data_IF_308820303057
#
_entry.id   IF_308820303057
#
_cell.length_a   1.000
_cell.length_b   1.000
_cell.length_c   1.000
_cell.angle_alpha   90.00
_cell.angle_beta   90.00
_cell.angle_gamma   90.00
#
_symmetry.space_group_name_H-M   'P 1'
#
loop_
_entity.id
_entity.type
_entity.pdbx_description
1 polymer ?
#
# COMPACT_ATOMS: atom_id res chain seq x y z
N UNK A 1 -37.27 26.57 -36.45
CA UNK A 1 -36.26 25.78 -36.17
C UNK A 1 -35.78 24.49 -37.01
N UNK A 2 -35.08 23.93 -37.40
CA UNK A 2 -35.22 23.10 -38.38
C UNK A 2 -35.55 21.95 -38.44
N UNK A 3 -36.39 21.31 -38.95
CA UNK A 3 -36.68 19.83 -38.55
C UNK A 3 -35.53 18.85 -38.39
N UNK A 4 -34.18 19.04 -39.33
CA UNK A 4 -32.98 18.47 -38.83
C UNK A 4 -32.41 18.57 -37.21
N UNK A 5 -32.58 20.00 -37.11
CA UNK A 5 -31.48 20.26 -35.74
C UNK A 5 -32.47 19.43 -35.00
N UNK A 6 -34.38 19.67 -34.65
CA UNK A 6 -34.66 19.03 -33.89
C UNK A 6 -34.31 17.16 -33.81
N UNK A 7 -34.39 16.42 -35.06
CA UNK A 7 -33.87 15.08 -34.90
C UNK A 7 -32.32 15.16 -34.24
N UNK A 8 -31.27 16.01 -34.71
CA UNK A 8 -30.15 15.88 -34.05
C UNK A 8 -30.07 16.04 -32.88
N UNK A 9 -31.27 17.19 -32.17
CA UNK A 9 -30.91 17.24 -30.41
C UNK A 9 -31.69 16.07 -30.24
N UNK A 10 -32.43 15.66 -30.43
CA UNK A 10 -33.22 14.57 -29.90
C UNK A 10 -32.28 12.81 -30.49
N UNK A 11 -31.91 12.91 -31.05
CA UNK A 11 -30.85 11.50 -30.62
C UNK A 11 -29.52 11.79 -30.08
N UNK A 12 -28.70 13.13 -30.09
CA UNK A 12 -27.85 13.36 -29.22
C UNK A 12 -28.62 12.85 -27.33
N UNK A 13 -29.70 13.69 -26.64
CA UNK A 13 -30.52 13.64 -25.70
C UNK A 13 -30.70 12.20 -25.37
N UNK A 14 -31.22 11.25 -26.75
CA UNK A 14 -31.42 9.88 -26.57
C UNK A 14 -29.86 8.91 -26.43
N UNK A 15 -29.14 9.59 -26.85
CA UNK A 15 -27.67 8.98 -26.74
C UNK A 15 -27.05 9.06 -25.19
N UNK A 16 -27.36 10.06 -24.73
CA UNK A 16 -26.91 10.39 -23.13
C UNK A 16 -27.47 9.58 -22.37
N UNK A 17 -29.04 10.01 -22.36
CA UNK A 17 -29.71 9.04 -21.65
C UNK A 17 -29.26 7.65 -21.95
N UNK A 18 -29.31 6.87 -22.89
CA UNK A 18 -28.54 5.48 -23.30
C UNK A 18 -27.27 5.46 -22.46
N UNK A 19 -26.53 6.15 -22.44
CA UNK A 19 -25.43 5.95 -21.78
C UNK A 19 -25.09 6.27 -20.57
N UNK A 20 -26.20 7.03 -19.49
CA UNK A 20 -26.36 7.43 -18.53
C UNK A 20 -27.06 5.76 -18.07
N UNK A 21 -28.31 5.57 -18.47
CA UNK A 21 -28.88 4.54 -18.18
C UNK A 21 -27.88 3.47 -17.95
N UNK A 22 -27.09 2.73 -19.54
CA UNK A 22 -25.76 1.84 -19.01
C UNK A 22 -25.00 2.21 -17.45
N UNK A 23 -24.86 3.39 -17.53
CA UNK A 23 -23.44 3.48 -16.59
C UNK A 23 -24.02 3.25 -14.96
N UNK A 24 -25.27 3.40 -14.73
CA UNK A 24 -26.01 3.07 -13.54
C UNK A 24 -26.18 1.71 -13.52
N UNK A 25 -26.80 0.71 -14.43
CA UNK A 25 -26.98 -0.93 -14.78
C UNK A 25 -25.47 -1.20 -14.42
N UNK A 26 -24.43 -0.58 -15.22
CA UNK A 26 -22.96 -1.25 -14.96
C UNK A 26 -22.50 -1.22 -13.67
N UNK A 27 -22.91 -0.39 -13.42
CA UNK A 27 -22.23 0.06 -11.86
C UNK A 27 -22.98 -0.77 -10.66
N UNK A 28 -24.37 -1.32 -11.04
CA UNK A 28 -25.29 -2.20 -10.44
C UNK A 28 -24.81 -3.76 -10.62
N UNK A 29 -24.73 -3.72 -11.59
CA UNK A 29 -23.67 -5.55 -11.70
C UNK A 29 -22.52 -5.34 -10.98
N UNK A 30 -21.53 -4.45 -11.58
CA UNK A 30 -20.26 -4.40 -10.72
C UNK A 30 -20.23 -4.44 -9.61
N UNK A 31 -21.16 -3.73 -8.69
CA UNK A 31 -21.39 -3.78 -7.43
C UNK A 31 -21.84 -4.75 -6.83
N UNK A 32 -22.61 -5.69 -7.43
CA UNK A 32 -23.34 -6.81 -7.15
C UNK A 32 -21.92 -7.66 -7.22
N UNK A 33 -21.61 -8.31 -8.32
CA UNK A 33 -20.18 -8.34 -8.39
C UNK A 33 -19.12 -8.70 -7.49
N UNK A 34 -18.68 -7.29 -7.25
CA UNK A 34 -18.12 -7.28 -6.39
C UNK A 34 -18.08 -7.37 -4.35
N UNK A 35 -19.02 -7.20 -4.08
CA UNK A 35 -19.56 -7.74 -2.69
C UNK A 35 -20.37 -9.18 -2.49
N UNK A 36 -20.34 -9.78 -3.81
CA UNK A 36 -20.50 -11.76 -4.01
C UNK A 36 -18.84 -12.14 -4.33
N UNK A 37 -18.50 -11.72 -5.01
CA UNK A 37 -16.96 -12.51 -5.16
C UNK A 37 -15.38 -11.56 -4.94
N UNK A 38 -15.20 -11.05 -4.45
CA UNK A 38 -14.11 -9.69 -4.33
C UNK A 38 -13.57 -8.94 -5.78
N UNK A 39 -12.96 -8.45 -5.66
CA UNK A 39 -12.03 -7.78 -6.90
C UNK A 39 -10.80 -8.55 -6.89
N UNK A 40 -10.85 -8.96 -8.42
CA UNK A 40 -9.39 -9.46 -8.09
C UNK A 40 -8.13 -8.89 -8.48
N UNK A 41 -6.85 -9.37 -8.52
CA UNK A 41 -5.42 -9.42 -8.84
C UNK A 41 -4.82 -8.39 -7.94
N UNK A 42 -4.79 -6.74 -8.23
CA UNK A 42 -3.90 -5.68 -7.21
C UNK A 42 -4.94 -5.14 -6.37
N UNK A 43 -6.17 -5.45 -6.38
CA UNK A 43 -7.54 -5.44 -5.31
C UNK A 43 -7.15 -6.22 -4.61
N UNK A 44 -7.04 -7.59 -4.40
CA UNK A 44 -7.71 -8.48 -3.62
C UNK A 44 -6.96 -8.37 -2.39
N UNK A 45 -6.05 -7.46 -1.88
CA UNK A 45 -5.11 -7.37 -0.91
C UNK A 45 -6.15 -5.99 -0.24
N UNK A 46 -6.64 -4.89 -1.32
CA UNK A 46 -7.55 -4.02 -0.64
C UNK A 46 -9.08 -4.50 0.30
N UNK A 47 -9.34 -5.32 -0.82
CA UNK A 47 -10.62 -6.78 -0.87
C UNK A 47 -10.44 -7.22 0.58
N UNK A 48 -9.19 -7.71 0.89
CA UNK A 48 -9.38 -8.18 2.58
C UNK A 48 -8.78 -7.48 3.39
N UNK A 49 -8.31 -6.69 3.21
CA UNK A 49 -7.95 -5.51 4.06
C UNK A 49 -9.13 -5.14 4.87
N UNK A 50 -10.07 -4.78 3.57
CA UNK A 50 -11.28 -4.26 4.03
C UNK A 50 -12.56 -4.86 4.55
N UNK A 51 -12.56 -6.05 4.31
CA UNK A 51 -13.65 -6.60 4.74
C UNK A 51 -12.98 -7.83 5.35
N UNK A 52 -12.14 -8.72 5.24
CA UNK A 52 -11.57 -10.31 5.92
C UNK A 52 -10.64 -9.72 7.02
N UNK A 53 -10.01 -9.02 7.01
CA UNK A 53 -8.19 -9.09 7.62
C UNK A 53 -8.60 -9.14 9.19
N UNK A 54 -7.95 -10.38 9.80
CA UNK A 54 -8.45 -10.44 11.30
C UNK A 54 -7.11 -10.85 11.98
N UNK A 55 -5.80 -10.25 11.64
CA UNK A 55 -4.20 -10.29 11.91
C UNK A 55 -4.16 -9.55 13.28
N UNK A 56 -3.21 -9.97 13.78
CA UNK A 56 -2.87 -9.31 15.13
C UNK A 56 -1.70 -8.21 14.93
N UNK A 57 -1.09 -8.26 13.70
CA UNK A 57 -0.34 -7.50 12.62
C UNK A 57 -0.52 -7.03 11.49
N UNK A 58 -0.49 -6.15 11.18
CA UNK A 58 -0.80 -6.06 8.98
C UNK A 58 0.74 -4.96 8.96
N UNK A 59 1.38 -5.67 7.48
CA UNK A 59 2.26 -4.86 6.53
C UNK A 59 1.45 -4.05 5.95
N UNK A 60 1.97 -2.58 6.03
CA UNK A 60 1.53 -2.07 4.84
C UNK A 60 2.56 -0.89 4.03
N UNK A 61 2.85 -1.17 3.12
CA UNK A 61 3.82 -0.36 2.14
C UNK A 61 3.27 -0.55 0.70
N UNK A 62 4.76 -0.14 0.08
CA UNK A 62 4.98 -0.12 -1.80
C UNK A 62 5.00 -1.55 -1.75
N UNK A 63 5.32 -1.98 -3.19
CA UNK A 63 6.40 -3.45 -3.99
C UNK A 63 7.25 -4.09 -2.31
N UNK A 64 7.74 -2.63 -1.92
CA UNK A 64 8.76 -3.04 -1.13
C UNK A 64 8.75 -3.61 0.09
N UNK A 65 7.16 -3.55 0.84
CA UNK A 65 6.83 -3.94 1.59
C UNK A 65 6.68 -5.84 0.91
N UNK A 66 5.60 -5.68 0.24
CA UNK A 66 5.63 -6.76 -0.67
C UNK A 66 6.75 -8.08 -1.09
N UNK A 67 7.93 -7.71 -1.30
CA UNK A 67 8.80 -8.33 -1.43
C UNK A 67 9.73 -8.60 -0.45
N UNK A 68 10.16 -7.78 0.55
CA UNK A 68 10.73 -7.48 1.96
C UNK A 68 10.32 -8.56 2.91
N UNK A 69 9.01 -8.64 3.55
CA UNK A 69 8.27 -9.33 4.86
C UNK A 69 7.97 -10.70 4.22
N UNK A 70 8.39 -11.57 4.60
CA UNK A 70 7.69 -13.26 4.66
C UNK A 70 7.12 -13.01 5.52
N UNK A 71 5.37 -13.09 5.95
CA UNK A 71 4.30 -13.28 6.99
C UNK A 71 4.68 -14.87 7.47
N UNK A 72 5.04 -15.75 6.59
CA UNK A 72 5.00 -17.56 7.10
C UNK A 72 6.07 -17.27 8.34
N UNK A 73 6.87 -16.84 8.02
CA UNK A 73 8.09 -17.31 9.10
C UNK A 73 8.11 -16.11 10.13
N UNK A 74 7.58 -14.97 9.54
CA UNK A 74 7.68 -14.11 11.30
C UNK A 74 5.94 -14.42 11.87
N UNK A 75 4.96 -15.51 11.67
CA UNK A 75 4.25 -16.22 11.88
C UNK A 75 4.96 -17.03 13.26
N UNK A 76 5.37 -17.78 12.62
CA UNK A 76 6.23 -19.07 13.12
C UNK A 76 7.36 -18.56 14.32
N UNK A 77 7.82 -17.74 14.38
CA UNK A 77 8.55 -16.93 14.94
C UNK A 77 8.30 -15.99 16.15
N UNK A 78 7.25 -15.24 15.46
CA UNK A 78 6.37 -14.27 16.53
C UNK A 78 5.25 -14.65 17.73
N UNK A 79 5.04 -16.13 16.91
CA UNK A 79 3.43 -16.17 17.61
C UNK A 79 2.55 -15.38 17.25
N UNK A 80 1.99 -14.46 16.49
CA UNK A 80 0.89 -13.24 16.35
C UNK A 80 0.58 -13.74 14.82
N UNK A 81 -0.27 -13.67 14.56
CA UNK A 81 -0.78 -13.46 12.84
C UNK A 81 -0.42 -12.59 12.55
N UNK A 82 0.46 -12.05 11.30
CA UNK A 82 0.68 -11.30 9.97
C UNK A 82 0.46 -11.44 9.29
N UNK A 83 -0.06 -10.20 8.01
CA UNK A 83 -0.44 -10.30 6.99
C UNK A 83 0.29 -9.17 6.64
N UNK A 84 0.81 -9.33 5.10
CA UNK A 84 1.34 -8.32 3.78
C UNK A 84 0.36 -8.06 2.97
N UNK A 85 -0.25 -6.47 3.69
CA UNK A 85 -1.09 -6.06 2.86
C UNK A 85 -0.10 -4.84 1.76
N UNK A 86 1.01 -4.83 1.74
CA UNK A 86 1.79 -4.16 0.51
C UNK A 86 1.04 -3.80 -1.39
N UNK A 87 0.86 -3.03 -1.66
CA UNK A 87 0.55 -2.71 -3.04
C UNK A 87 1.65 -2.43 -3.50
N UNK A 88 1.47 -3.00 -5.14
CA UNK A 88 2.93 -2.51 -6.62
C UNK A 88 2.19 -0.56 -6.32
N UNK A 89 3.49 -0.06 -6.66
CA UNK A 89 3.33 1.15 -7.36
C UNK A 89 2.60 2.19 -6.50
N UNK A 90 2.44 2.22 -5.10
CA UNK A 90 1.48 2.72 -3.95
C UNK A 90 2.67 3.63 -3.01
N UNK A 91 2.03 4.65 -2.41
CA UNK A 91 2.80 5.94 -1.69
C UNK A 91 2.24 5.76 -0.32
N UNK A 92 2.86 6.89 0.30
CA UNK A 92 1.73 7.69 1.79
C UNK A 92 0.19 8.06 1.68
N UNK A 93 -0.30 8.81 0.44
CA UNK A 93 -1.35 8.80 0.28
C UNK A 93 -2.68 7.60 -0.08
N UNK A 94 -1.68 6.26 -0.75
CA UNK A 94 -2.11 5.05 -0.85
C UNK A 94 -2.36 4.41 0.74
N UNK A 95 -1.28 4.15 1.39
CA UNK A 95 -1.22 3.44 2.65
C UNK A 95 -2.39 4.63 3.61
N UNK A 96 -2.53 6.12 3.32
CA UNK A 96 -3.33 6.03 4.89
C UNK A 96 -4.73 5.99 4.19
N UNK A 97 -5.41 5.25 2.69
CA UNK A 97 -6.60 5.14 2.55
C UNK A 97 -6.64 3.67 2.85
N UNK A 98 -5.42 2.62 2.82
CA UNK A 98 -5.40 1.49 3.31
C UNK A 98 -5.87 0.93 4.71
N UNK A 99 -4.98 1.79 5.52
CA UNK A 99 -4.95 2.05 7.18
C UNK A 99 -6.79 2.46 7.28
N UNK A 100 -7.39 3.26 6.94
CA UNK A 100 -8.20 3.64 6.97
C UNK A 100 -9.57 2.92 6.71
N UNK A 101 -9.66 2.21 5.67
CA UNK A 101 -10.31 0.97 5.57
C UNK A 101 -9.98 -0.41 6.12
N UNK A 102 -9.07 -0.79 6.26
CA UNK A 102 -8.32 -1.80 7.58
C UNK A 102 -9.30 -1.71 8.99
N UNK A 103 -9.32 -0.08 9.37
CA UNK A 103 -9.40 0.25 11.19
C UNK A 103 -11.02 0.52 10.79
N UNK A 104 -11.40 0.35 9.65
CA UNK A 104 -13.34 0.54 9.67
C UNK A 104 -13.89 -0.43 9.49
N UNK A 105 -12.83 -1.95 9.27
CA UNK A 105 -13.19 -3.49 9.31
C UNK A 105 -12.70 -4.25 10.63
N UNK A 106 -11.10 -3.82 11.04
CA UNK A 106 -10.62 -4.47 12.17
C UNK A 106 -9.10 -3.35 12.54
N UNK A 107 -9.26 -4.26 14.18
CA UNK A 107 -8.23 -3.06 14.68
C UNK A 107 -6.93 -4.16 14.96
N UNK A 108 -6.15 -4.22 14.03
CA UNK A 108 -5.14 -4.56 14.55
C UNK A 108 -4.33 -4.26 15.69
N UNK A 109 -3.52 -5.15 16.38
CA UNK A 109 -2.72 -4.65 17.57
C UNK A 109 -1.36 -3.52 17.41
N UNK A 110 -0.89 -3.99 15.97
CA UNK A 110 -0.19 -3.13 15.19
C UNK A 110 0.22 -3.18 13.97
N UNK A 111 0.21 -2.15 13.14
CA UNK A 111 0.95 -1.71 12.17
C UNK A 111 2.65 -1.63 12.16
N UNK A 112 2.88 -2.79 10.81
CA UNK A 112 4.25 -2.17 10.24
C UNK A 112 4.56 -1.63 9.04
N UNK A 113 4.43 0.05 9.15
CA UNK A 113 4.18 0.98 7.91
C UNK A 113 5.91 0.35 7.26
N UNK A 114 6.37 -0.24 6.25
CA UNK A 114 7.09 0.12 5.01
C UNK A 114 7.58 0.89 4.42
N UNK A 115 8.09 1.93 4.40
CA UNK A 115 8.16 2.96 3.61
C UNK A 115 10.32 3.17 2.78
N UNK A 116 9.71 3.97 1.56
CA UNK A 116 11.05 4.28 1.25
C UNK A 116 11.58 5.56 1.46
N UNK A 117 13.24 5.71 1.87
CA UNK A 117 13.88 7.36 2.01
C UNK A 117 13.22 8.11 1.65
N UNK A 118 12.42 7.88 -0.18
CA UNK A 118 12.38 8.99 -0.89
C UNK A 118 10.85 9.30 -0.73
N UNK A 119 10.04 8.52 0.16
CA UNK A 119 8.65 8.77 0.28
C UNK A 119 7.48 9.68 0.42
N UNK A 120 8.33 11.19 0.77
CA UNK A 120 8.16 12.38 1.44
C UNK A 120 8.64 13.00 -0.01
N UNK A 121 9.57 13.13 -0.81
CA UNK A 121 10.23 13.54 -1.94
C UNK A 121 9.99 13.27 -3.52
N UNK A 122 9.95 12.02 -3.34
CA UNK A 122 9.20 11.21 -5.08
C UNK A 122 7.74 12.17 -5.32
N UNK A 123 7.74 12.64 -6.63
CA UNK A 123 6.65 12.70 -6.91
C UNK A 123 5.23 12.13 -7.45
N UNK A 124 5.53 10.80 -7.77
CA UNK A 124 5.09 9.87 -7.79
C UNK A 124 3.81 9.47 -7.04
N UNK A 125 3.13 9.73 -7.41
CA UNK A 125 1.44 10.02 -6.95
C UNK A 125 0.55 8.45 -6.35
N UNK A 126 1.78 7.29 -7.10
CA UNK A 126 0.65 6.30 -6.88
C UNK A 126 -0.26 5.94 -7.34
N UNK A 127 -0.60 4.23 -7.79
CA UNK A 127 -1.73 4.03 -9.02
C UNK A 127 -3.07 3.99 -7.75
N UNK A 128 -3.49 5.25 -7.24
CA UNK A 128 -4.42 6.06 -6.20
C UNK A 128 -5.91 5.27 -7.42
N UNK A 129 -5.90 5.11 -8.12
CA UNK A 129 -7.05 4.87 -9.34
C UNK A 129 -7.44 3.01 -8.58
N UNK A 130 -6.47 2.57 -8.18
CA UNK A 130 -7.15 1.31 -7.82
C UNK A 130 -8.40 0.86 -6.84
N UNK A 131 -8.57 2.37 -6.21
CA UNK A 131 -9.62 2.95 -5.22
C UNK A 131 -10.34 3.33 -5.34
N UNK A 132 -10.73 3.61 -7.25
CA UNK A 132 -11.95 4.30 -7.80
C UNK A 132 -13.47 3.00 -7.49
N UNK A 133 -13.50 2.00 -7.12
CA UNK A 133 -14.52 1.22 -7.02
C UNK A 133 -14.96 1.50 -5.81
N UNK A 134 -14.27 1.97 -4.99
CA UNK A 134 -14.66 2.11 -3.52
C UNK A 134 -14.99 4.09 -3.07
N UNK A 135 -15.02 5.15 -4.48
CA UNK A 135 -15.24 5.93 -3.95
C UNK A 135 -16.59 6.10 -4.05
N UNK A 136 -16.90 7.11 -2.75
CA UNK A 136 -18.82 7.10 -2.17
C UNK A 136 -18.82 6.35 -0.89
N UNK A 137 -17.48 5.32 -0.24
CA UNK A 137 -17.51 4.57 0.69
C UNK A 137 -17.25 5.46 2.03
N UNK A 138 -16.28 6.31 2.05
CA UNK A 138 -15.55 6.86 3.09
C UNK A 138 -14.65 8.15 2.48
N UNK A 139 -15.21 9.34 3.28
CA UNK A 139 -13.99 10.45 2.81
C UNK A 139 -12.72 10.48 2.65
N UNK A 140 -12.02 9.68 3.53
CA UNK A 140 -10.32 9.78 3.12
C UNK A 140 -10.07 9.07 1.91
N UNK A 141 -11.19 8.15 1.46
CA UNK A 141 -10.56 7.61 -0.22
C UNK A 141 -10.81 8.57 -1.07
N UNK A 142 -12.26 8.80 -0.67
CA UNK A 142 -12.72 10.43 -1.98
C UNK A 142 -11.86 11.51 -1.79
N UNK A 143 -11.26 11.71 -0.99
CA UNK A 143 -10.07 12.86 -0.91
C UNK A 143 -8.47 12.76 -1.53
N UNK A 144 -8.58 11.12 -1.11
CA UNK A 144 -7.18 10.77 -2.01
C UNK A 144 -7.50 10.96 -3.69
N UNK A 145 -8.75 9.90 -4.01
CA UNK A 145 -9.20 9.96 -5.63
C UNK A 145 -9.25 11.38 -5.68
N UNK A 146 -9.88 12.59 -5.13
CA UNK A 146 -9.68 13.78 -5.84
C UNK A 146 -8.57 14.50 -5.56
N UNK A 147 -7.29 14.02 -5.27
CA UNK A 147 -6.41 14.28 -5.14
C UNK A 147 -5.41 13.92 -6.63
N UNK A 148 -6.50 13.05 -7.09
CA UNK A 148 -5.55 12.66 -8.62
C UNK A 148 -5.83 13.46 -9.51
N UNK A 149 -4.47 13.76 -10.44
CA UNK A 149 -4.36 14.79 -11.75
C UNK A 149 -5.24 15.97 -11.15
N UNK A 150 -4.84 16.92 -9.75
CA UNK A 150 -5.00 17.88 -9.25
C UNK A 150 -6.70 18.08 -9.17
N UNK A 151 -7.50 16.99 -8.98
CA UNK A 151 -8.57 17.02 -8.74
C UNK A 151 -9.41 17.59 -10.61
N UNK A 152 -8.46 17.07 -11.58
CA UNK A 152 -8.84 17.12 -13.00
C UNK A 152 -9.58 15.61 -13.09
N UNK A 153 -11.10 15.67 -13.24
CA UNK A 153 -11.13 14.59 -13.25
C UNK A 153 -11.99 13.86 -12.54
N UNK A 154 -12.33 14.41 -11.29
CA UNK A 154 -13.15 14.45 -10.00
C UNK A 154 -15.02 14.65 -10.53
N UNK A 155 -15.23 14.81 -11.46
CA UNK A 155 -16.55 14.67 -11.82
C UNK A 155 -16.75 13.33 -12.66
N UNK A 156 -15.63 12.88 -13.13
CA UNK A 156 -15.98 11.26 -13.71
C UNK A 156 -16.27 10.50 -12.66
N UNK A 157 -15.51 10.41 -10.98
CA UNK A 157 -15.29 9.48 -9.91
C UNK A 157 -17.14 9.55 -9.61
N UNK A 158 -18.19 10.19 -10.26
CA UNK A 158 -19.66 10.29 -10.06
C UNK A 158 -20.17 9.19 -11.21
N UNK A 159 -19.20 8.59 -12.59
CA UNK A 159 -19.50 7.77 -13.25
C UNK A 159 -19.33 6.12 -12.80
N UNK A 160 -20.09 5.37 -12.55
CA UNK A 160 -19.76 4.02 -12.60
C UNK A 160 -18.57 2.96 -13.42
N UNK A 161 -19.49 3.66 -15.14
CA UNK A 161 -18.22 3.20 -15.73
C UNK A 161 -16.70 3.49 -15.44
N UNK A 162 -16.78 4.87 -15.27
CA UNK A 162 -15.43 5.06 -15.05
C UNK A 162 -14.72 4.66 -13.66
N UNK A 163 -15.18 4.56 -12.96
CA UNK A 163 -15.24 3.69 -10.51
C UNK A 163 -14.46 1.94 -11.43
N UNK A 164 -15.20 1.54 -12.35
CA UNK A 164 -14.93 0.02 -12.92
C UNK A 164 -14.43 -0.44 -13.66
N UNK A 165 -14.03 0.98 -14.66
CA UNK A 165 -12.82 0.55 -15.69
C UNK A 165 -11.38 0.23 -15.84
N UNK A 166 -11.18 -0.01 -15.12
CA UNK A 166 -9.54 -0.60 -14.64
C UNK A 166 -9.60 -1.86 -14.16
N UNK A 167 -10.74 -2.18 -13.76
CA UNK A 167 -11.10 -3.58 -13.24
C UNK A 167 -12.23 -4.72 -13.97
N UNK A 168 -12.56 -4.37 -14.53
CA UNK A 168 -13.99 -5.17 -15.43
C UNK A 168 -12.60 -5.92 -16.21
N UNK A 169 -11.52 -5.50 -16.86
CA UNK A 169 -10.87 -6.24 -17.61
C UNK A 169 -9.86 -7.45 -16.81
N UNK A 170 -9.44 -6.87 -15.36
CA UNK A 170 -8.78 -7.63 -14.62
C UNK A 170 -9.80 -8.80 -14.22
N UNK A 171 -10.84 -8.70 -14.01
CA UNK A 171 -11.77 -9.65 -13.88
C UNK A 171 -12.20 -10.65 -14.62
N UNK A 172 -11.87 -10.01 -16.20
CA UNK A 172 -11.98 -11.01 -17.11
C UNK A 172 -10.94 -11.71 -17.15
N UNK A 173 -9.30 -11.11 -17.12
CA UNK A 173 -8.02 -12.16 -17.22
C UNK A 173 -7.76 -12.89 -15.61
N UNK A 174 -8.34 -12.66 -14.47
CA UNK A 174 -8.39 -13.41 -13.55
C UNK A 174 -9.23 -14.63 -13.68
N UNK A 175 -10.02 -15.00 -14.41
CA UNK A 175 -10.66 -15.97 -14.48
C UNK A 175 -9.62 -16.90 -15.36
N UNK A 176 -8.68 -16.63 -15.97
CA UNK A 176 -7.77 -17.71 -16.71
C UNK A 176 -6.40 -17.67 -15.78
N UNK A 177 -6.09 -16.68 -14.82
CA UNK A 177 -4.98 -16.80 -14.15
C UNK A 177 -4.85 -17.20 -13.13
N UNK A 178 -3.49 -17.38 -12.07
CA UNK A 178 -3.71 -18.23 -10.77
C UNK A 178 -3.55 -16.71 -9.71
N UNK A 179 -4.43 -16.99 -8.74
CA UNK A 179 -4.48 -15.71 -7.37
C UNK A 179 -3.26 -15.56 -6.60
N UNK A 180 -2.23 -15.41 -7.19
CA UNK A 180 -0.87 -15.51 -6.44
C UNK A 180 -0.79 -14.41 -5.50
N UNK A 181 -1.26 -12.90 -5.65
CA UNK A 181 -1.62 -11.97 -4.75
C UNK A 181 -1.97 -12.09 -3.29
N UNK A 182 -2.61 -13.76 -2.84
CA UNK A 182 -2.98 -13.58 -1.54
C UNK A 182 -2.40 -14.99 -1.11
N UNK A 183 -1.41 -15.12 -1.66
CA UNK A 183 -0.65 -16.66 -1.08
C UNK A 183 0.44 -15.92 -0.59
N UNK A 184 0.94 -16.90 0.58
CA UNK A 184 1.89 -16.54 1.50
C UNK A 184 1.14 -15.11 2.50
N UNK A 185 0.33 -15.08 2.90
CA UNK A 185 -0.59 -14.17 3.54
C UNK A 185 0.12 -12.74 3.06
N UNK A 186 0.00 -12.53 1.45
CA UNK A 186 0.03 -11.42 0.94
C UNK A 186 1.39 -11.14 0.26
N UNK A 187 2.80 -11.85 0.96
CA UNK A 187 3.81 -12.34 0.09
C UNK A 187 4.23 -12.34 -1.27
N UNK A 188 4.59 -11.98 -2.22
CA UNK A 188 4.85 -12.23 -3.04
C UNK A 188 6.69 -12.52 -3.22
N UNK A 189 6.98 -13.87 -3.73
CA UNK A 189 8.31 -14.37 -4.26
C UNK A 189 8.91 -13.40 -5.91
N UNK A 190 9.84 -12.68 -5.45
CA UNK A 190 10.35 -12.26 -7.06
C UNK A 190 11.14 -13.52 -7.21
N UNK A 191 11.48 -13.68 -8.60
CA UNK A 191 12.59 -14.51 -8.78
C UNK A 191 13.81 -14.25 -8.66
N UNK A 192 15.09 -14.86 -8.65
CA UNK A 192 16.49 -14.55 -8.44
C UNK A 192 16.36 -14.12 -10.58
N UNK A 193 16.57 -12.92 -11.01
CA UNK A 193 16.58 -12.37 -12.31
C UNK A 193 18.28 -13.17 -12.77
N UNK A 194 17.96 -13.31 -14.20
CA UNK A 194 18.96 -13.86 -15.04
C UNK A 194 20.22 -13.25 -15.15
N UNK A 195 20.30 -11.88 -15.45
CA UNK A 195 21.49 -10.59 -14.88
C UNK A 195 21.20 -9.96 -13.79
N UNK A 196 22.10 -10.14 -13.00
CA UNK A 196 22.25 -9.34 -11.32
C UNK A 196 21.79 -8.19 -12.04
N UNK A 197 21.46 -7.14 -10.79
CA UNK A 197 21.35 -5.68 -10.34
C UNK A 197 22.94 -5.38 -10.46
N UNK A 198 23.28 -4.28 -11.20
CA UNK A 198 24.37 -3.28 -10.59
C UNK A 198 24.33 -2.37 -9.77
N UNK A 199 25.01 -2.58 -8.49
CA UNK A 199 25.06 -1.67 -7.46
C UNK A 199 25.09 -0.19 -7.64
N UNK A 200 23.85 0.40 -7.34
CA UNK A 200 23.97 1.98 -7.61
C UNK A 200 24.50 2.65 -6.68
N UNK A 201 25.42 3.74 -6.83
CA UNK A 201 26.14 4.20 -5.87
C UNK A 201 25.67 5.96 -6.49
N UNK A 202 24.98 6.64 -5.48
CA UNK A 202 24.67 8.03 -5.33
C UNK A 202 25.49 8.90 -4.67
N UNK A 203 26.20 8.20 -4.00
CA UNK A 203 27.19 8.53 -2.85
C UNK A 203 26.66 10.87 -2.02
N UNK A 204 27.71 11.25 -2.17
CA UNK A 204 27.60 12.80 -1.72
C UNK A 204 26.67 13.34 -2.87
N UNK A 205 26.06 12.51 -3.66
CA UNK A 205 25.24 14.01 -4.21
C UNK A 205 23.99 14.48 -3.24
N UNK A 206 24.08 16.40 -3.52
CA UNK A 206 23.39 16.65 -2.96
C UNK A 206 21.65 16.25 -2.75
N UNK A 207 21.58 16.65 -1.88
CA UNK A 207 19.77 16.29 -1.14
C UNK A 207 19.33 18.08 -2.36
N UNK A 208 18.05 17.71 -2.38
CA UNK A 208 16.64 18.87 -2.20
C UNK A 208 16.79 18.31 -1.01
N UNK A 209 16.92 19.58 -0.06
CA UNK A 209 15.22 19.90 1.17
C UNK A 209 14.17 20.11 0.44
N UNK A 210 13.40 18.88 -0.07
CA UNK A 210 12.25 19.10 -0.68
C UNK A 210 11.72 18.24 -0.44
N UNK A 211 9.93 18.10 0.10
CA UNK A 211 9.05 17.21 0.67
C UNK A 211 7.78 17.62 -0.21
N UNK A 212 7.31 16.71 -0.27
CA UNK A 212 5.34 17.29 -0.34
C UNK A 212 4.48 17.52 0.29
N UNK A 213 4.35 18.66 1.17
CA UNK A 213 3.48 19.03 2.27
C UNK A 213 2.66 18.26 2.25
N UNK A 214 1.73 17.46 1.27
CA UNK A 214 0.48 16.72 1.75
C UNK A 214 0.61 14.97 1.64
N UNK A 215 2.29 14.75 1.13
CA UNK A 215 2.31 13.45 1.75
C UNK A 215 3.05 13.45 3.40
N UNK A 216 3.46 14.23 3.98
CA UNK A 216 3.90 14.98 4.96
C UNK A 216 2.23 14.62 6.18
N UNK A 217 1.44 15.33 5.48
CA UNK A 217 0.35 15.64 6.60
C UNK A 217 -0.23 14.07 6.49
N UNK A 218 -0.47 13.57 5.25
CA UNK A 218 -1.06 12.17 5.02
C UNK A 218 -0.42 11.23 5.92
N UNK A 219 1.26 11.68 6.30
CA UNK A 219 1.92 10.50 7.46
C UNK A 219 1.71 10.79 8.97
N UNK A 220 1.39 12.22 9.09
CA UNK A 220 0.72 12.61 10.17
C UNK A 220 -0.76 12.54 10.95
N UNK A 221 -1.26 12.20 9.90
CA UNK A 221 -2.50 11.82 9.82
C UNK A 221 -2.81 10.29 10.10
N UNK A 222 -1.99 9.35 9.45
CA UNK A 222 -1.52 7.83 9.69
C UNK A 222 -1.32 7.78 11.01
N UNK A 223 -0.18 8.40 11.25
CA UNK A 223 0.19 8.36 12.98
C UNK A 223 -1.02 8.45 13.62
N UNK A 224 -1.57 9.74 13.95
CA UNK A 224 -2.83 10.14 14.44
C UNK A 224 -3.80 9.22 14.67
N UNK A 225 -3.86 8.30 13.77
CA UNK A 225 -5.32 7.56 13.12
C UNK A 225 -4.60 5.97 13.97
N UNK A 226 -3.51 5.72 13.86
CA UNK A 226 -3.21 4.57 14.63
C UNK A 226 -3.35 4.76 15.83
N UNK A 227 -2.30 5.88 16.67
CA UNK A 227 -2.51 6.09 18.28
C UNK A 227 -3.72 6.21 18.99
N UNK A 228 -4.97 7.08 18.20
CA UNK A 228 -6.15 7.27 19.00
C UNK A 228 -6.27 5.81 18.57
N UNK A 229 -6.62 4.87 17.93
CA UNK A 229 -7.39 3.52 17.60
C UNK A 229 -6.51 2.72 18.41
N UNK A 230 -5.50 3.07 19.22
CA UNK A 230 -4.52 2.22 20.27
C UNK A 230 -3.97 1.34 19.48
N UNK A 231 -3.11 1.43 18.37
CA UNK A 231 -3.03 0.12 17.29
C UNK A 231 -1.46 0.61 17.44
N UNK A 232 -0.59 -0.21 17.73
CA UNK A 232 1.16 0.06 17.86
C UNK A 232 1.71 -0.01 16.16
N UNK A 233 2.41 1.51 16.08
CA UNK A 233 3.22 1.41 14.85
C UNK A 233 4.75 1.19 15.04
N UNK A 234 5.79 0.67 14.17
CA UNK A 234 6.63 0.59 13.70
C UNK A 234 6.91 1.13 12.26
N UNK A 235 7.71 1.84 12.08
CA UNK A 235 8.26 2.71 10.67
C UNK A 235 9.18 1.75 10.45
N UNK A 236 9.70 0.91 8.72
CA UNK A 236 10.53 0.43 8.45
C UNK A 236 11.32 1.00 7.28
N UNK A 237 12.86 0.83 7.14
CA UNK A 237 13.13 1.39 5.59
C UNK A 237 13.92 0.20 5.65
N UNK A 238 13.25 -0.87 4.71
CA UNK A 238 13.79 -2.00 4.26
C UNK A 238 15.13 -1.94 2.94
N UNK A 239 15.80 -2.91 3.12
CA UNK A 239 17.35 -2.76 2.38
C UNK A 239 16.88 -2.51 0.18
N UNK A 240 18.27 -1.65 0.31
CA UNK A 240 18.15 -1.38 -1.31
C UNK A 240 19.88 -2.11 -1.51
N UNK A 241 19.11 -2.08 -2.90
CA UNK A 241 20.64 -2.60 -4.09
C UNK A 241 21.31 -0.98 -3.95
N UNK A 242 21.50 -0.20 -3.60
CA UNK A 242 22.14 0.88 -4.07
C UNK A 242 22.51 1.98 -2.58
N UNK A 243 23.68 2.88 -2.74
CA UNK A 243 23.88 4.04 -1.85
C UNK A 243 23.19 4.49 -2.50
N UNK A 244 22.67 5.61 -1.28
CA UNK A 244 21.90 6.54 -1.53
C UNK A 244 22.39 8.04 -1.15
N UNK A 245 22.15 8.88 -1.56
CA UNK A 245 22.69 10.55 -0.75
C UNK A 245 22.80 10.57 -0.10
N UNK A 246 23.64 11.48 0.66
CA UNK A 246 24.07 11.73 1.91
C UNK A 246 23.86 10.91 3.07
N UNK A 247 25.03 9.98 2.37
CA UNK A 247 24.98 8.80 3.43
C UNK A 247 24.24 7.51 3.62
N UNK A 248 23.37 7.61 2.84
CA UNK A 248 21.82 6.38 3.04
C UNK A 248 20.79 7.29 3.46
N UNK A 249 21.16 8.51 4.11
CA UNK A 249 19.76 9.45 5.31
C UNK A 249 19.56 10.65 4.48
N UNK A 250 18.70 10.65 3.35
CA UNK A 250 17.92 11.65 2.23
C UNK A 250 16.97 12.97 3.40
N UNK A 251 16.98 13.74 3.00
CA UNK A 251 15.85 14.98 3.65
C UNK A 251 14.15 14.33 4.34
N UNK A 252 13.95 13.67 3.32
CA UNK A 252 12.46 12.80 3.00
C UNK A 252 12.77 11.98 4.18
N UNK A 253 14.05 11.47 4.52
CA UNK A 253 13.90 9.88 5.53
C UNK A 253 14.11 10.92 6.82
N UNK A 254 14.60 12.29 6.99
CA UNK A 254 15.52 12.68 8.29
C UNK A 254 14.38 12.92 8.85
N UNK A 255 13.23 13.81 8.12
CA UNK A 255 12.05 14.01 8.48
C UNK A 255 11.19 13.90 9.05
N UNK A 256 10.76 12.19 8.04
CA UNK A 256 9.86 10.57 8.69
C UNK A 256 10.46 10.27 10.14
N UNK A 257 12.12 9.99 10.36
CA UNK A 257 12.62 9.38 11.12
C UNK A 257 12.59 10.68 12.95
N UNK A 258 12.64 11.93 12.47
CA UNK A 258 12.05 12.99 13.38
C UNK A 258 10.43 12.84 14.08
N UNK A 259 9.97 12.64 12.80
CA UNK A 259 8.08 12.89 13.16
C UNK A 259 7.63 11.39 13.62
N UNK A 260 8.60 10.51 13.74
CA UNK A 260 8.49 9.70 14.77
C UNK A 260 9.33 9.04 15.89
N UNK A 261 10.36 10.04 15.81
CA UNK A 261 11.16 10.03 17.29
C UNK A 261 9.95 11.02 18.18
N UNK A 262 9.56 12.10 17.89
CA UNK A 262 8.49 12.97 18.12
C UNK A 262 6.89 12.20 19.13
N UNK A 263 7.24 11.41 18.61
CA UNK A 263 5.55 10.77 18.51
C UNK A 263 6.00 8.84 19.27
N UNK A 264 6.92 8.91 19.57
CA UNK A 264 7.56 7.84 20.33
C UNK A 264 7.50 6.60 19.57
N UNK A 265 7.39 6.92 18.09
CA UNK A 265 7.49 5.35 17.25
C UNK A 265 8.72 5.07 16.64
N UNK A 266 9.29 3.57 16.86
CA UNK A 266 10.07 3.16 16.59
C UNK A 266 10.37 3.16 14.60
N UNK A 267 11.69 3.52 14.46
CA UNK A 267 12.39 3.52 13.47
C UNK A 267 12.65 2.52 12.93
N UNK A 268 12.82 1.38 12.02
CA UNK A 268 14.12 0.53 11.79
C UNK A 268 14.20 0.91 10.32
N UNK A 269 15.84 1.12 10.54
CA UNK A 269 16.45 1.96 9.64
C UNK A 269 17.70 0.73 8.97
N UNK A 270 16.82 0.17 8.03
CA UNK A 270 18.00 -1.24 7.55
C UNK A 270 18.11 -1.24 6.08
N UNK A 271 17.67 0.66 5.16
CA UNK A 271 17.63 0.35 4.02
C UNK A 271 19.50 0.32 3.29
N UNK A 272 20.28 1.06 4.25
CA UNK A 272 22.13 1.21 3.89
C UNK A 272 22.73 -0.37 4.88
N UNK A 273 21.84 -1.33 5.09
CA UNK A 273 23.06 -2.67 5.59
C UNK A 273 24.18 -3.10 4.94
N UNK A 274 25.16 -3.18 5.11
CA UNK A 274 26.43 -3.20 4.56
C UNK A 274 26.37 -4.84 4.04
N UNK A 275 25.30 -6.02 4.53
CA UNK A 275 25.16 -6.88 4.36
C UNK A 275 25.17 -7.36 3.12
N UNK A 276 23.90 -6.50 2.61
CA UNK A 276 23.20 -6.55 1.55
C UNK A 276 23.87 -6.04 -0.05
N UNK A 277 25.28 -5.25 0.78
CA UNK A 277 25.70 -4.08 -0.81
C UNK A 277 26.96 -4.98 -1.71
N UNK A 278 27.22 -5.90 -0.91
CA UNK A 278 28.14 -6.81 -2.21
C UNK A 278 27.11 -8.17 -2.55
N UNK A 279 26.03 -7.81 -1.95
CA UNK A 279 24.84 -9.50 -2.76
C UNK A 279 23.92 -9.11 -3.24
N UNK A 280 23.93 -9.16 -4.79
CA UNK A 280 23.37 -8.91 -6.00
C UNK A 280 22.66 -9.83 -6.01
N UNK A 281 23.09 -11.29 -5.69
CA UNK A 281 21.94 -11.81 -5.79
C UNK A 281 20.80 -12.14 -5.03
N UNK A 282 20.99 -11.50 -3.37
CA UNK A 282 19.51 -11.33 -3.02
C UNK A 282 18.85 -10.42 -3.63
N UNK A 283 18.62 -9.75 -4.75
CA UNK A 283 17.76 -8.63 -5.12
C UNK A 283 17.61 -9.26 -6.57
N UNK A 284 15.78 -8.63 -6.61
CA UNK A 284 15.51 -8.91 -8.00
C UNK A 284 16.02 -7.73 -9.03
N UNK A 285 16.01 -6.25 -8.64
CA UNK A 285 16.08 -5.21 -9.34
C UNK A 285 17.34 -4.32 -8.41
N UNK A 286 17.58 -3.19 -8.59
CA UNK A 286 17.97 -2.05 -7.11
C UNK A 286 17.03 -1.64 -6.24
N UNK A 287 15.74 -2.16 -5.97
CA UNK A 287 14.66 -1.69 -5.36
C UNK A 287 14.34 -2.93 -4.24
N UNK A 288 14.29 -3.92 -5.19
CA UNK A 288 13.66 -5.46 -4.17
C UNK A 288 14.29 -6.34 -4.70
N UNK A 289 14.08 -6.93 -3.25
CA UNK A 289 14.66 -8.26 -2.81
C UNK A 289 13.95 -9.10 -3.56
N UNK A 290 14.47 -10.39 -3.80
CA UNK A 290 13.79 -11.72 -4.51
C UNK A 290 13.70 -12.52 -3.08
N UNK A 291 13.31 -13.80 -3.39
CA UNK A 291 12.96 -14.66 -2.38
C UNK A 291 13.55 -14.85 -1.58
N UNK A 292 15.02 -15.44 -1.83
CA UNK A 292 16.01 -15.46 -1.07
C UNK A 292 16.22 -14.48 0.19
N UNK A 293 16.37 -13.07 -0.50
CA UNK A 293 16.77 -11.69 -0.09
C UNK A 293 16.04 -11.67 1.15
N UNK A 294 14.78 -11.95 0.61
CA UNK A 294 13.93 -11.54 1.27
C UNK A 294 13.54 -12.24 2.81
N UNK A 295 14.18 -13.14 2.83
CA UNK A 295 13.63 -14.40 3.55
C UNK A 295 15.10 -14.25 4.83
N UNK A 296 16.41 -13.67 4.19
CA UNK A 296 17.31 -13.59 5.21
C UNK A 296 16.82 -12.06 5.65
N UNK A 297 16.64 -10.93 5.02
CA UNK A 297 16.00 -9.97 5.47
C UNK A 297 14.89 -10.11 6.80
N UNK A 298 14.36 -10.80 6.50
CA UNK A 298 13.00 -11.08 7.27
C UNK A 298 13.46 -12.14 8.38
N UNK A 299 14.40 -12.66 8.37
CA UNK A 299 15.07 -13.35 10.09
C UNK A 299 16.12 -12.49 10.23
N UNK A 300 16.63 -11.53 10.23
CA UNK A 300 16.88 -10.32 10.56
C UNK A 300 15.86 -9.00 11.38
N UNK A 301 14.92 -9.01 10.47
CA UNK A 301 13.75 -8.48 10.88
C UNK A 301 13.35 -9.02 12.24
N UNK A 302 13.13 -9.94 11.89
CA UNK A 302 12.65 -10.62 13.14
C UNK A 302 13.27 -10.65 14.74
N UNK A 303 14.43 -10.66 14.62
CA UNK A 303 15.53 -10.50 15.90
C UNK A 303 15.79 -8.88 15.96
N UNK A 304 15.26 -7.72 15.30
CA UNK A 304 15.00 -6.99 15.84
C UNK A 304 14.05 -6.65 16.69
N UNK A 305 12.71 -6.76 15.78
CA UNK A 305 11.23 -6.74 16.41
C UNK A 305 11.08 -7.53 17.33
N UNK A 306 11.45 -8.86 17.79
CA UNK A 306 11.90 -9.06 19.30
C UNK A 306 12.01 -8.77 20.77
N UNK A 307 12.97 -7.88 20.42
CA UNK A 307 13.78 -7.14 21.33
C UNK A 307 12.94 -5.58 21.45
N UNK A 308 12.04 -5.05 20.73
CA UNK A 308 11.04 -3.93 20.35
C UNK A 308 10.29 -3.76 21.39
N UNK A 309 9.84 -2.58 21.92
CA UNK A 309 8.52 -2.35 22.67
C UNK A 309 7.03 -2.81 22.00
N UNK A 310 7.26 -2.53 20.94
CA UNK A 310 6.20 -3.13 19.65
C UNK A 310 5.92 -3.85 20.01
N UNK A 311 7.22 -5.19 20.01
CA UNK A 311 6.14 -6.36 19.69
C UNK A 311 6.16 -7.09 21.62
N UNK A 312 6.60 -6.29 22.47
CA UNK A 312 6.11 -6.27 24.16
C UNK A 312 4.43 -6.38 24.23
N UNK A 313 4.33 -5.24 23.46
CA UNK A 313 3.03 -4.47 23.79
C UNK A 313 1.85 -5.30 22.60
N UNK A 314 2.25 -5.99 21.51
CA UNK A 314 1.13 -6.68 20.91
C UNK A 314 1.20 -7.95 21.46
N UNK A 315 2.40 -8.49 22.34
CA UNK A 315 1.84 -9.88 23.28
C UNK A 315 1.04 -9.40 24.03
N UNK A 316 1.24 -8.53 25.06
CA UNK A 316 0.09 -8.47 26.40
C UNK A 316 -1.22 -7.75 25.56
N UNK A 317 -1.65 -7.07 24.69
CA UNK A 317 -2.43 -6.77 24.00
C UNK A 317 -3.22 -8.24 23.67
N UNK A 318 -2.70 -9.07 23.34
CA UNK A 318 -3.51 -10.10 22.76
C UNK A 318 -3.75 -11.31 23.57
N UNK A 319 -2.81 -11.46 24.81
CA UNK A 319 -3.20 -12.45 26.44
C UNK A 319 -4.04 -11.72 26.71
N UNK A 320 -4.10 -10.59 26.62
CA UNK A 320 -5.55 -9.78 27.62
C UNK A 320 -7.14 -10.23 26.75
N UNK A 321 -6.57 -10.23 25.31
CA UNK A 321 -8.09 -10.25 24.89
C UNK A 321 -8.34 -11.66 24.73
N UNK A 322 -7.25 -13.24 24.88
CA UNK A 322 -7.33 -14.35 25.09
C UNK A 322 -7.83 -14.83 26.52
N UNK A 323 -7.69 -13.98 27.49
CA UNK A 323 -8.00 -14.36 29.18
C UNK A 323 -9.20 -13.24 29.26
N UNK A 324 -9.99 -12.89 27.84
CA UNK A 324 -11.36 -12.31 28.20
C UNK A 324 -11.44 -11.09 28.87
N UNK A 325 -10.42 -10.30 29.07
CA UNK A 325 -10.30 -9.12 30.59
C UNK A 325 -10.12 -7.87 29.48
#
# INVERSE_FOLDING_TARGET
MNRSIFKLVKTCVSIIVIVLVFDVIFGQVMSFYSKRYGLPGDYAKIEYLFHQANEDVVIIGSSVAINSFMPDIMMDSLGISVFNGGCNAQNIIFFRCMIDGLLEHHRPRGVILALQPDDLSDDHIGRIELLNPYYGRNPVIDSALVLQNDGKGSAFLRSNLYKYNTVWFRIFLQSFLPREEMANHGFVAKHKPNNLPIFENYGDEPDDDFIYSVKLEYLKAIITQLQSNNVELVVVFPPYYRKLRHEGNPYSKRVITELCRENGIRVIDDNQMEYFFDRPELFYDNMHLNGDGARIFTDMFINQILKSDFYKKIKSKKNETELGV
#
